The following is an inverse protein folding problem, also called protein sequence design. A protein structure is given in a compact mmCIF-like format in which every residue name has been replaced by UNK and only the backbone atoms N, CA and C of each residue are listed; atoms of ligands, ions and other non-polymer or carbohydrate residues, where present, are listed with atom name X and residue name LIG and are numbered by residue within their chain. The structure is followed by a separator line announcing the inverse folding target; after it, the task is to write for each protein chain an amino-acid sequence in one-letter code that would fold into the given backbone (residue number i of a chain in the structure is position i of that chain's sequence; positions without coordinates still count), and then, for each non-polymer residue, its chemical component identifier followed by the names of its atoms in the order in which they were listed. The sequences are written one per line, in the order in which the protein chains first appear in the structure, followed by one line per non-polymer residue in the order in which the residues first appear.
data_IF_631009087670
#
_entry.id   IF_631009087670
#
_cell.length_a   1.000
_cell.length_b   1.000
_cell.length_c   1.000
_cell.angle_alpha   90.00
_cell.angle_beta   90.00
_cell.angle_gamma   90.00
#
_symmetry.space_group_name_H-M   'P 1'
#
loop_
_entity.id
_entity.type
_entity.pdbx_description
1 polymer ?
#
# COMPACT_ATOMS: atom_id res chain seq x y z
N UNK A 1 -56.19 -41.38 20.50
CA UNK A 1 -55.07 -40.44 21.12
C UNK A 1 -54.34 -40.39 19.53
N UNK A 2 -53.84 -38.87 19.14
CA UNK A 2 -53.08 -38.68 18.03
C UNK A 2 -52.83 -37.30 18.06
N UNK A 3 -52.37 -36.80 18.56
CA UNK A 3 -51.56 -35.24 18.71
C UNK A 3 -51.01 -35.41 17.46
N UNK A 4 -51.46 -34.45 16.52
CA UNK A 4 -50.72 -33.63 15.44
C UNK A 4 -50.15 -32.89 15.79
N UNK A 5 -48.64 -32.63 16.25
CA UNK A 5 -47.59 -31.95 16.75
C UNK A 5 -47.08 -31.26 15.45
N UNK A 6 -48.13 -30.08 15.12
CA UNK A 6 -47.97 -28.29 14.09
C UNK A 6 -46.56 -28.46 14.65
N UNK A 7 -45.80 -28.71 14.13
CA UNK A 7 -44.31 -27.73 14.50
C UNK A 7 -44.34 -26.60 13.71
N UNK A 8 -44.95 -25.25 14.26
CA UNK A 8 -44.73 -24.05 13.30
C UNK A 8 -43.55 -23.90 13.37
N UNK A 9 -42.99 -24.00 11.62
CA UNK A 9 -41.50 -24.09 10.99
C UNK A 9 -41.44 -22.65 10.85
N UNK A 10 -41.31 -21.81 12.10
CA UNK A 10 -41.08 -20.48 12.60
C UNK A 10 -40.34 -19.59 10.80
N UNK A 11 -41.48 -18.80 10.57
CA UNK A 11 -41.08 -17.70 9.50
C UNK A 11 -39.66 -16.76 9.27
N UNK A 12 -39.27 -17.13 10.58
CA UNK A 12 -37.59 -16.36 11.15
C UNK A 12 -36.71 -17.13 10.18
N UNK A 13 -37.16 -18.67 10.03
CA UNK A 13 -35.78 -19.50 9.53
C UNK A 13 -35.33 -18.58 8.14
N UNK A 14 -36.02 -18.02 7.81
CA UNK A 14 -35.90 -18.02 5.98
C UNK A 14 -35.01 -16.24 6.06
N UNK A 15 -34.75 -15.92 7.13
CA UNK A 15 -34.38 -14.66 7.05
C UNK A 15 -32.72 -14.48 7.97
N UNK A 16 -32.22 -15.99 8.31
CA UNK A 16 -30.73 -16.14 8.57
C UNK A 16 -29.88 -16.14 7.34
N UNK A 17 -30.29 -16.06 6.12
CA UNK A 17 -29.21 -16.43 5.31
C UNK A 17 -29.32 -14.51 4.50
N UNK A 18 -29.97 -14.05 4.84
CA UNK A 18 -30.12 -12.16 4.52
C UNK A 18 -28.92 -12.03 6.02
N UNK A 19 -29.31 -12.15 6.69
CA UNK A 19 -28.61 -11.60 7.76
C UNK A 19 -27.25 -12.27 7.83
N UNK A 20 -26.65 -13.17 7.10
CA UNK A 20 -25.59 -13.82 7.09
C UNK A 20 -24.93 -12.74 6.07
N UNK A 21 -25.51 -12.82 4.92
CA UNK A 21 -25.01 -11.98 3.76
C UNK A 21 -24.89 -10.43 4.20
N UNK A 22 -25.78 -9.97 4.92
CA UNK A 22 -25.33 -8.44 5.38
C UNK A 22 -24.30 -8.40 6.19
N UNK A 23 -23.90 -9.69 7.14
CA UNK A 23 -22.71 -9.75 8.46
C UNK A 23 -21.48 -10.28 7.31
N UNK A 24 -21.39 -10.49 6.01
CA UNK A 24 -20.39 -10.89 5.62
C UNK A 24 -20.26 -9.94 4.70
N UNK A 25 -20.68 -9.25 3.99
CA UNK A 25 -20.93 -7.49 3.18
C UNK A 25 -19.80 -6.66 4.42
N UNK A 26 -20.32 -6.68 5.46
CA UNK A 26 -19.66 -5.50 6.51
C UNK A 26 -18.21 -6.17 6.90
N UNK A 27 -18.34 -7.04 6.97
CA UNK A 27 -16.91 -7.90 8.08
C UNK A 27 -15.91 -7.56 6.04
N UNK A 28 -16.57 -7.76 4.94
CA UNK A 28 -15.44 -7.75 3.51
C UNK A 28 -15.54 -6.38 3.51
N UNK A 29 -16.25 -5.51 3.83
CA UNK A 29 -16.11 -4.01 3.35
C UNK A 29 -15.16 -3.41 4.82
N UNK A 30 -14.72 -3.55 6.28
CA UNK A 30 -13.97 -3.41 7.27
C UNK A 30 -12.78 -3.89 6.93
N UNK A 31 -12.78 -5.00 6.35
CA UNK A 31 -11.44 -5.91 6.06
C UNK A 31 -10.47 -5.02 4.76
N UNK A 32 -11.32 -4.68 3.85
CA UNK A 32 -11.09 -3.64 2.74
C UNK A 32 -10.69 -2.62 2.42
N UNK A 33 -10.95 -1.66 3.86
CA UNK A 33 -10.38 -0.92 4.50
C UNK A 33 -8.83 -0.61 5.00
N UNK A 34 -8.82 -1.70 6.18
CA UNK A 34 -8.05 -1.94 6.72
C UNK A 34 -6.42 -2.38 5.67
N UNK A 35 -6.73 -3.37 4.58
CA UNK A 35 -5.81 -3.77 3.80
C UNK A 35 -5.07 -2.50 2.88
N UNK A 36 -6.64 -0.88 2.37
CA UNK A 36 -5.80 -0.32 1.85
C UNK A 36 -4.93 0.49 2.28
N UNK A 37 -5.19 1.47 3.91
CA UNK A 37 -4.08 1.73 4.52
C UNK A 37 -2.82 1.08 4.80
N UNK A 38 -2.31 -0.33 4.90
CA UNK A 38 -1.21 -1.25 4.80
C UNK A 38 -1.02 -1.39 3.10
N UNK A 39 -2.00 -0.98 2.41
CA UNK A 39 -1.05 -1.22 0.35
C UNK A 39 -0.67 0.23 0.50
N UNK A 40 -0.85 1.32 1.08
CA UNK A 40 -0.10 2.60 0.61
C UNK A 40 1.50 2.28 1.29
N UNK A 41 0.80 2.43 3.12
CA UNK A 41 2.61 2.16 3.24
C UNK A 41 3.04 0.96 2.86
N UNK A 42 3.06 0.07 2.32
CA UNK A 42 3.99 -0.92 1.47
C UNK A 42 4.54 -0.17 0.00
N UNK A 43 3.23 0.49 -0.15
CA UNK A 43 3.68 1.09 -1.88
C UNK A 43 4.88 2.38 -1.34
N UNK A 44 4.71 3.11 -0.18
CA UNK A 44 6.13 3.99 0.27
C UNK A 44 6.94 3.13 0.61
N UNK A 45 7.35 2.06 1.55
CA UNK A 45 8.49 1.32 1.67
C UNK A 45 9.51 0.77 0.91
N UNK A 46 8.52 0.10 -0.10
CA UNK A 46 8.84 -0.57 -1.21
C UNK A 46 10.19 0.61 -2.53
N UNK A 47 8.85 1.81 -2.29
CA UNK A 47 9.86 3.10 -3.14
C UNK A 47 11.19 3.65 -2.38
N UNK A 48 10.77 3.68 -0.94
CA UNK A 48 11.84 4.03 -0.06
C UNK A 48 13.82 2.84 -0.23
N UNK A 49 12.96 1.75 -0.58
CA UNK A 49 14.35 0.77 -0.62
C UNK A 49 14.39 0.77 -2.19
N UNK A 50 13.57 0.74 -2.90
CA UNK A 50 13.99 0.99 -4.12
C UNK A 50 14.75 2.53 -4.44
N UNK A 51 14.83 3.15 -4.05
CA UNK A 51 15.28 4.46 -3.95
C UNK A 51 16.68 4.36 -3.49
N UNK A 52 16.94 4.02 -1.95
CA UNK A 52 18.28 3.73 -1.01
C UNK A 52 18.74 2.48 -2.04
N UNK A 53 18.49 1.60 -2.77
CA UNK A 53 19.00 0.58 -3.27
C UNK A 53 19.79 1.40 -4.79
N UNK A 54 19.14 1.82 -5.91
CA UNK A 54 19.32 2.68 -6.54
C UNK A 54 20.81 3.69 -6.22
N UNK A 55 20.47 4.49 -5.11
CA UNK A 55 21.80 5.35 -4.87
C UNK A 55 22.83 4.67 -4.49
N UNK A 56 22.70 3.67 -3.40
CA UNK A 56 23.61 2.78 -3.12
C UNK A 56 24.81 2.21 -4.18
N UNK A 57 23.46 1.63 -5.19
CA UNK A 57 24.07 1.23 -6.47
C UNK A 57 24.82 1.96 -7.28
N UNK A 58 24.69 3.81 -7.65
CA UNK A 58 25.16 4.51 -7.97
C UNK A 58 26.52 4.69 -7.40
N UNK A 59 26.35 4.74 -6.30
CA UNK A 59 28.23 4.90 -5.44
C UNK A 59 28.85 4.04 -6.05
N UNK A 60 28.31 2.59 -5.71
CA UNK A 60 29.35 1.27 -5.73
C UNK A 60 29.93 0.67 -7.36
N UNK A 61 28.66 1.54 -7.99
CA UNK A 61 29.55 1.28 -9.79
C UNK A 61 29.97 2.79 -10.24
N UNK A 62 29.85 3.67 -9.90
CA UNK A 62 30.41 5.55 -10.78
C UNK A 62 31.17 5.64 -9.36
N UNK A 63 31.09 5.42 -8.41
CA UNK A 63 32.02 6.19 -6.91
C UNK A 63 31.71 7.30 -6.75
N UNK A 64 30.55 7.35 -7.02
CA UNK A 64 29.74 8.99 -6.92
C UNK A 64 28.53 9.06 -6.70
N UNK A 65 28.13 9.50 -5.34
CA UNK A 65 26.42 9.64 -5.31
C UNK A 65 25.73 10.65 -6.11
N UNK A 66 24.43 9.84 -6.84
CA UNK A 66 23.60 10.82 -8.05
C UNK A 66 23.05 11.82 -7.62
N UNK A 67 22.89 13.41 -9.07
CA UNK A 67 22.84 14.68 -8.18
C UNK A 67 21.80 15.05 -8.53
N UNK A 68 20.59 14.09 -8.87
CA UNK A 68 19.71 14.12 -9.01
C UNK A 68 18.75 13.02 -8.70
N UNK A 69 16.90 13.17 -8.79
CA UNK A 69 16.41 12.20 -8.68
C UNK A 69 16.11 11.41 -10.26
N UNK A 70 16.18 12.35 -10.92
CA UNK A 70 15.73 12.00 -12.65
C UNK A 70 17.03 11.28 -12.65
N UNK A 71 18.43 11.39 -12.80
CA UNK A 71 19.08 10.93 -12.71
C UNK A 71 18.95 8.99 -12.70
N UNK A 72 18.53 8.97 -11.04
CA UNK A 72 18.07 7.35 -11.18
C UNK A 72 16.98 6.83 -11.65
N UNK A 73 15.63 7.99 -12.43
CA UNK A 73 15.12 7.59 -13.20
C UNK A 73 15.71 7.32 -14.62
N UNK A 74 16.22 7.43 -15.03
CA UNK A 74 16.80 7.71 -16.20
C UNK A 74 17.86 6.53 -16.56
N UNK A 75 19.55 6.37 -15.77
CA UNK A 75 20.10 5.37 -15.67
C UNK A 75 19.44 3.92 -14.55
N UNK A 76 18.88 4.43 -13.53
CA UNK A 76 18.71 2.93 -12.97
C UNK A 76 17.39 2.72 -12.84
N UNK A 77 16.15 3.27 -13.62
CA UNK A 77 14.63 2.39 -13.76
C UNK A 77 13.82 2.64 -12.47
N UNK A 78 14.26 3.89 -11.36
CA UNK A 78 13.49 4.37 -10.54
C UNK A 78 12.18 4.90 -11.31
N UNK A 79 11.22 4.32 -11.28
CA UNK A 79 9.68 4.74 -11.32
C UNK A 79 8.80 5.11 -9.76
N UNK A 80 8.37 5.94 -10.35
CA UNK A 80 7.62 6.51 -8.88
C UNK A 80 6.37 7.10 -9.37
N UNK A 81 5.09 7.36 -8.63
CA UNK A 81 3.99 8.26 -8.64
C UNK A 81 3.98 9.60 -8.23
N UNK A 82 4.39 10.60 -9.53
CA UNK A 82 4.94 11.86 -9.21
C UNK A 82 3.98 12.60 -8.42
N UNK A 83 2.37 12.02 -9.02
CA UNK A 83 1.33 12.92 -8.57
C UNK A 83 1.04 12.60 -7.34
N UNK A 84 0.89 11.71 -6.87
CA UNK A 84 1.13 11.14 -4.98
C UNK A 84 2.29 11.32 -4.32
N UNK A 85 3.78 11.13 -4.76
CA UNK A 85 4.71 11.15 -3.70
C UNK A 85 5.54 12.28 -4.87
N UNK A 86 5.98 13.06 -4.01
CA UNK A 86 6.87 13.98 -3.90
C UNK A 86 8.45 13.54 -3.47
N UNK A 87 9.17 13.61 -3.89
CA UNK A 87 10.65 13.36 -3.33
C UNK A 87 11.29 14.44 -3.47
N UNK A 88 11.96 15.12 -1.76
CA UNK A 88 12.69 16.06 -1.76
C UNK A 88 13.92 15.73 -1.36
N UNK A 89 15.20 15.68 -2.63
CA UNK A 89 16.50 15.38 -2.96
C UNK A 89 16.99 16.18 -2.78
N UNK A 90 18.10 16.48 -1.52
CA UNK A 90 18.89 17.25 -1.16
C UNK A 90 20.27 16.94 -1.97
N UNK A 91 21.19 17.09 -2.75
CA UNK A 91 22.33 16.84 -3.13
C UNK A 91 23.31 18.10 -2.39
N UNK A 92 24.32 17.61 -1.55
CA UNK A 92 25.33 17.92 -0.80
C UNK A 92 26.63 18.39 -1.64
N UNK A 93 26.81 16.96 -2.37
CA UNK A 93 28.17 16.65 -2.79
C UNK A 93 28.69 15.04 -3.23
N UNK A 94 29.30 14.94 -4.58
CA UNK A 94 29.16 13.96 -4.73
C UNK A 94 29.78 13.03 -4.16
N UNK A 95 30.50 12.96 -2.94
CA UNK A 95 31.08 12.27 -2.20
C UNK A 95 30.17 11.79 -0.57
N UNK A 96 28.79 12.68 -0.68
CA UNK A 96 28.24 12.22 0.63
C UNK A 96 26.95 11.88 -0.31
N UNK A 97 26.53 11.56 1.13
CA UNK A 97 25.05 10.44 0.77
C UNK A 97 24.16 11.88 0.55
N UNK A 98 23.04 11.80 -0.24
CA UNK A 98 22.36 12.67 -0.48
C UNK A 98 21.21 12.83 0.80
N UNK A 99 20.61 13.47 1.02
CA UNK A 99 19.73 13.18 2.01
C UNK A 99 18.01 13.27 0.89
N UNK A 100 17.07 12.10 1.64
CA UNK A 100 16.12 12.17 0.69
C UNK A 100 15.10 11.64 1.67
N UNK A 101 13.65 12.68 1.39
CA UNK A 101 12.50 12.60 2.17
C UNK A 101 11.44 12.19 1.28
N UNK A 102 10.50 11.35 1.13
CA UNK A 102 9.28 11.23 0.37
C UNK A 102 8.47 11.77 1.40
N UNK A 103 7.41 12.52 0.69
CA UNK A 103 5.91 13.52 1.03
C UNK A 103 5.06 12.77 0.30
N UNK A 104 4.29 12.65 0.70
CA UNK A 104 2.91 12.24 0.09
C UNK A 104 1.93 13.44 -0.18
N UNK A 105 1.35 13.87 -1.03
CA UNK A 105 0.44 15.26 -2.04
C UNK A 105 -0.25 14.07 -1.43
N UNK A 106 -1.33 14.47 -0.52
CA UNK A 106 -2.69 14.31 -0.05
C UNK A 106 -3.79 15.35 -1.17
#
# INVERSE_FOLDING_TARGET
MLFFVQKKKSTIWKFIPIVLLAACTVLFGAFSSKLSDDNTKRSKSTLERALTRSITQCYALEGTYPPDINYLTDHYGLTYNSDYYYIDYQYIGSNLRPDVTIIERK
#
